data_IF_872868085778
#
_entry.id   IF_872868085778
#
_cell.length_a   1.000
_cell.length_b   1.000
_cell.length_c   1.000
_cell.angle_alpha   90.00
_cell.angle_beta   90.00
_cell.angle_gamma   90.00
#
_symmetry.space_group_name_H-M   'P 1'
#
loop_
_entity.id
_entity.type
_entity.pdbx_description
1 polymer ?
2 water ?
#
# COMPACT_ATOMS: atom_id res chain seq x y z
N UNK A 2 22.10 -23.77 16.56
CA UNK A 2 20.65 -23.76 16.52
C UNK A 2 20.12 -22.34 16.64
N UNK A 3 20.72 -21.55 17.53
CA UNK A 3 20.13 -20.27 17.94
C UNK A 3 20.19 -19.12 16.91
N UNK A 4 19.02 -18.60 16.58
CA UNK A 4 18.92 -17.37 15.82
C UNK A 4 18.10 -16.36 16.62
N UNK A 5 18.02 -16.60 17.93
CA UNK A 5 17.47 -15.67 18.91
C UNK A 5 18.31 -15.79 20.16
N UNK A 6 18.63 -14.66 20.81
CA UNK A 6 18.31 -13.28 20.44
C UNK A 6 18.89 -12.89 19.09
N UNK A 7 18.30 -11.86 18.49
CA UNK A 7 18.82 -11.26 17.27
C UNK A 7 18.65 -9.76 17.39
N UNK A 8 19.33 -9.01 16.52
CA UNK A 8 19.24 -7.56 16.52
C UNK A 8 18.65 -7.05 15.21
N UNK A 9 17.62 -6.22 15.32
CA UNK A 9 16.91 -5.68 14.17
C UNK A 9 17.47 -4.31 13.85
N UNK A 10 17.69 -4.04 12.56
CA UNK A 10 18.19 -2.76 12.10
C UNK A 10 17.01 -1.83 11.84
N UNK A 11 16.82 -0.85 12.72
CA UNK A 11 15.74 0.10 12.59
C UNK A 11 15.99 1.07 11.44
N UNK A 12 14.91 1.67 10.94
CA UNK A 12 15.01 2.46 9.71
C UNK A 12 15.87 3.71 9.88
N UNK A 13 16.06 4.15 11.11
CA UNK A 13 16.87 5.33 11.40
C UNK A 13 18.32 4.98 11.72
N UNK A 14 18.69 3.72 11.51
CA UNK A 14 20.05 3.30 11.80
C UNK A 14 20.29 2.93 13.26
N UNK A 15 19.25 3.02 14.08
CA UNK A 15 19.34 2.47 15.44
C UNK A 15 19.14 0.96 15.37
N UNK A 16 19.27 0.29 16.50
CA UNK A 16 19.05 -1.15 16.55
C UNK A 16 18.17 -1.52 17.73
N UNK A 17 17.54 -2.67 17.63
CA UNK A 17 16.74 -3.19 18.73
C UNK A 17 17.00 -4.69 18.86
N UNK A 18 17.36 -5.13 20.07
CA UNK A 18 17.61 -6.54 20.28
C UNK A 18 16.30 -7.22 20.64
N UNK A 19 16.00 -8.31 19.96
CA UNK A 19 14.76 -9.03 20.22
C UNK A 19 15.17 -10.35 20.82
N UNK A 20 14.85 -10.55 22.11
CA UNK A 20 15.37 -11.69 22.89
C UNK A 20 14.85 -13.05 22.44
N UNK A 21 13.63 -13.09 21.91
CA UNK A 21 13.02 -14.35 21.49
C UNK A 21 11.95 -14.08 20.44
N UNK A 22 11.56 -15.11 19.67
CA UNK A 22 10.57 -14.91 18.61
C UNK A 22 9.27 -14.33 19.15
N UNK A 23 8.86 -13.17 18.63
CA UNK A 23 7.63 -12.51 19.08
C UNK A 23 6.39 -13.31 18.72
N UNK A 24 5.51 -13.51 19.70
CA UNK A 24 4.23 -14.15 19.45
C UNK A 24 3.06 -13.24 19.83
N UNK A 25 3.37 -12.02 20.29
CA UNK A 25 2.35 -11.06 20.67
C UNK A 25 2.74 -9.68 20.13
N UNK A 26 2.57 -9.51 18.83
CA UNK A 26 3.00 -8.29 18.15
C UNK A 26 1.92 -7.22 18.24
N UNK A 27 2.30 -6.04 18.72
CA UNK A 27 1.39 -4.91 18.69
C UNK A 27 1.89 -3.86 17.69
N UNK A 28 1.04 -3.46 16.74
CA UNK A 28 1.41 -2.40 15.81
C UNK A 28 0.87 -1.03 16.22
N UNK A 29 1.76 -0.04 16.27
CA UNK A 29 1.40 1.34 16.58
C UNK A 29 1.12 2.13 15.29
N UNK A 30 1.24 1.46 14.16
CA UNK A 30 1.10 2.11 12.85
C UNK A 30 0.14 1.33 11.97
N UNK A 31 -1.05 1.89 11.77
CA UNK A 31 -2.10 1.24 11.00
C UNK A 31 -1.62 0.83 9.60
N UNK A 32 -0.74 1.63 9.01
CA UNK A 32 -0.24 1.31 7.68
C UNK A 32 0.61 0.03 7.68
N UNK A 33 1.41 -0.15 8.73
CA UNK A 33 2.30 -1.30 8.81
C UNK A 33 1.53 -2.59 9.02
N UNK A 34 0.40 -2.47 9.69
CA UNK A 34 -0.39 -3.64 10.02
C UNK A 34 -0.78 -4.44 8.78
N UNK A 35 -1.05 -3.77 7.66
CA UNK A 35 -1.37 -4.49 6.43
C UNK A 35 -0.30 -5.53 6.07
N UNK A 36 0.95 -5.16 6.25
CA UNK A 36 2.05 -6.04 5.83
C UNK A 36 2.35 -7.10 6.89
N UNK A 37 2.11 -6.76 8.15
CA UNK A 37 2.16 -7.78 9.18
C UNK A 37 1.13 -8.88 8.88
N UNK A 38 -0.07 -8.49 8.44
CA UNK A 38 -1.09 -9.47 8.12
C UNK A 38 -0.71 -10.25 6.87
N UNK A 39 -0.02 -9.57 5.95
CA UNK A 39 0.36 -10.17 4.68
C UNK A 39 1.29 -11.38 4.88
N UNK A 40 2.12 -11.33 5.91
CA UNK A 40 3.05 -12.44 6.16
C UNK A 40 2.59 -13.33 7.30
N UNK A 41 1.34 -13.13 7.72
CA UNK A 41 0.71 -13.94 8.76
C UNK A 41 1.46 -13.83 10.07
N UNK A 42 1.97 -12.65 10.39
CA UNK A 42 2.60 -12.44 11.68
C UNK A 42 1.56 -12.43 12.78
N UNK A 43 1.94 -12.88 13.98
CA UNK A 43 1.04 -12.92 15.15
C UNK A 43 0.76 -11.53 15.74
N UNK A 44 -0.01 -10.73 15.01
CA UNK A 44 -0.44 -9.41 15.46
C UNK A 44 -1.66 -9.53 16.35
N UNK A 45 -1.56 -9.04 17.58
CA UNK A 45 -2.64 -9.16 18.54
C UNK A 45 -3.45 -7.86 18.65
N UNK A 46 -2.84 -6.75 18.25
CA UNK A 46 -3.52 -5.46 18.30
C UNK A 46 -2.87 -4.46 17.35
N UNK A 47 -3.66 -3.52 16.85
CA UNK A 47 -3.16 -2.49 15.95
C UNK A 47 -3.86 -1.18 16.21
N UNK A 48 -3.07 -0.11 16.18
CA UNK A 48 -3.59 1.24 16.11
C UNK A 48 -4.38 1.40 14.81
N UNK A 49 -5.07 2.53 14.67
CA UNK A 49 -6.01 2.73 13.58
C UNK A 49 -5.72 4.02 12.83
N UNK A 50 -6.53 4.32 11.81
CA UNK A 50 -6.44 5.61 11.13
C UNK A 50 -6.86 6.74 12.07
N UNK A 51 -6.62 7.97 11.65
CA UNK A 51 -7.08 9.13 12.41
C UNK A 51 -8.59 9.05 12.65
N UNK A 52 -9.29 8.36 11.75
CA UNK A 52 -10.74 8.19 11.86
C UNK A 52 -11.15 6.93 12.61
N UNK A 53 -10.22 6.35 13.37
CA UNK A 53 -10.49 5.17 14.19
C UNK A 53 -10.95 3.95 13.40
N UNK A 54 -10.32 3.72 12.26
CA UNK A 54 -10.63 2.53 11.45
C UNK A 54 -9.39 1.78 10.99
N UNK A 55 -9.58 0.51 10.67
CA UNK A 55 -8.56 -0.26 9.98
C UNK A 55 -8.72 0.07 8.49
N UNK A 56 -7.63 0.05 7.74
CA UNK A 56 -7.72 0.25 6.30
C UNK A 56 -8.63 -0.80 5.67
N UNK A 57 -9.54 -0.35 4.83
CA UNK A 57 -10.58 -1.22 4.30
C UNK A 57 -10.08 -2.42 3.46
N UNK A 58 -8.92 -2.31 2.81
CA UNK A 58 -8.37 -3.46 2.06
C UNK A 58 -8.19 -4.69 2.92
N UNK A 59 -7.93 -4.50 4.22
CA UNK A 59 -7.65 -5.64 5.10
C UNK A 59 -8.45 -5.66 6.40
N UNK A 60 -9.27 -4.64 6.63
CA UNK A 60 -10.09 -4.59 7.84
C UNK A 60 -10.73 -5.94 8.18
N UNK A 61 -11.44 -6.53 7.22
CA UNK A 61 -12.15 -7.78 7.46
C UNK A 61 -11.23 -8.90 7.89
N UNK A 62 -10.01 -8.90 7.36
CA UNK A 62 -9.05 -9.93 7.73
C UNK A 62 -8.59 -9.71 9.16
N UNK A 63 -8.34 -8.45 9.51
CA UNK A 63 -7.94 -8.11 10.88
C UNK A 63 -9.02 -8.52 11.86
N UNK A 64 -10.28 -8.27 11.53
CA UNK A 64 -11.39 -8.64 12.40
C UNK A 64 -11.51 -10.16 12.53
N UNK A 65 -11.35 -10.86 11.41
CA UNK A 65 -11.37 -12.33 11.41
C UNK A 65 -10.27 -12.92 12.29
N UNK A 66 -9.09 -12.31 12.24
CA UNK A 66 -7.97 -12.73 13.08
C UNK A 66 -8.04 -12.12 14.50
N UNK A 67 -9.14 -11.44 14.80
CA UNK A 67 -9.36 -10.87 16.12
C UNK A 67 -8.24 -9.92 16.55
N UNK A 68 -7.76 -9.10 15.62
CA UNK A 68 -6.78 -8.08 15.94
C UNK A 68 -7.48 -6.94 16.65
N UNK A 69 -7.13 -6.70 17.91
CA UNK A 69 -7.78 -5.63 18.68
C UNK A 69 -7.44 -4.25 18.07
N UNK A 70 -8.48 -3.45 17.80
CA UNK A 70 -8.28 -2.10 17.30
C UNK A 70 -7.98 -1.17 18.47
N UNK A 71 -6.88 -0.44 18.36
CA UNK A 71 -6.47 0.43 19.46
C UNK A 71 -6.80 1.90 19.12
N UNK A 72 -5.88 2.80 19.42
CA UNK A 72 -6.14 4.24 19.31
C UNK A 72 -6.15 4.70 17.86
N UNK A 73 -6.78 5.86 17.61
CA UNK A 73 -6.67 6.50 16.31
C UNK A 73 -5.30 7.18 16.17
N UNK A 74 -4.72 7.13 14.98
CA UNK A 74 -3.45 7.80 14.72
C UNK A 74 -3.50 9.22 15.25
N UNK A 75 -2.44 9.62 15.94
CA UNK A 75 -2.37 10.93 16.57
C UNK A 75 -2.66 10.91 18.06
N UNK A 76 -3.12 9.77 18.59
CA UNK A 76 -3.45 9.66 20.00
C UNK A 76 -2.91 8.38 20.62
N UNK A 77 -1.60 8.17 20.47
CA UNK A 77 -0.95 7.00 21.03
C UNK A 77 -1.27 6.85 22.51
N UNK A 78 -1.77 5.68 22.88
CA UNK A 78 -2.17 5.41 24.26
C UNK A 78 -1.19 4.41 24.88
N UNK A 79 -0.23 4.92 25.62
CA UNK A 79 0.85 4.09 26.15
C UNK A 79 0.32 3.06 27.14
N UNK A 80 -0.71 3.42 27.89
CA UNK A 80 -1.26 2.50 28.86
C UNK A 80 -1.95 1.30 28.20
N UNK A 81 -2.61 1.52 27.07
CA UNK A 81 -3.26 0.41 26.39
C UNK A 81 -2.22 -0.55 25.84
N UNK A 82 -1.04 -0.03 25.51
CA UNK A 82 0.04 -0.89 25.01
C UNK A 82 0.53 -1.80 26.13
N UNK A 83 0.74 -1.21 27.31
CA UNK A 83 1.13 -1.99 28.48
C UNK A 83 0.14 -3.13 28.74
N UNK A 84 -1.15 -2.81 28.70
CA UNK A 84 -2.20 -3.78 28.93
C UNK A 84 -2.19 -4.97 27.97
N UNK A 85 -1.83 -4.73 26.71
CA UNK A 85 -1.86 -5.79 25.73
C UNK A 85 -0.72 -6.81 25.91
N UNK A 86 0.21 -6.53 26.81
CA UNK A 86 1.35 -7.43 27.07
C UNK A 86 2.05 -7.88 25.77
N UNK A 87 2.44 -6.92 24.91
CA UNK A 87 3.09 -7.31 23.66
C UNK A 87 4.51 -7.82 23.92
N UNK A 88 5.07 -8.58 22.99
CA UNK A 88 6.50 -8.91 23.06
C UNK A 88 7.26 -8.29 21.89
N UNK A 89 6.54 -7.63 20.99
CA UNK A 89 7.17 -6.80 19.97
C UNK A 89 6.24 -5.63 19.65
N UNK A 90 6.79 -4.42 19.62
CA UNK A 90 6.01 -3.22 19.32
C UNK A 90 6.57 -2.59 18.05
N UNK A 91 5.70 -2.38 17.06
CA UNK A 91 6.14 -1.91 15.74
C UNK A 91 5.74 -0.43 15.52
N UNK A 92 6.72 0.39 15.14
CA UNK A 92 6.51 1.83 14.96
C UNK A 92 6.92 2.26 13.54
N UNK A 93 6.16 3.18 12.93
CA UNK A 93 6.52 3.72 11.61
C UNK A 93 7.33 5.00 11.78
N UNK A 95 7.60 7.65 9.46
CA UNK A 95 7.10 8.82 8.72
C UNK A 95 5.63 8.66 8.42
N UNK A 96 4.82 9.52 9.01
CA UNK A 96 3.41 9.57 8.67
C UNK A 96 2.52 9.88 9.86
N UNK A 97 1.25 10.14 9.57
CA UNK A 97 0.28 10.41 10.63
C UNK A 97 0.24 9.30 11.67
N UNK A 98 0.43 8.06 11.22
CA UNK A 98 0.42 6.92 12.14
C UNK A 98 1.75 6.67 12.87
N UNK A 99 2.71 7.60 12.75
CA UNK A 99 4.04 7.42 13.34
C UNK A 99 4.12 7.77 14.83
N UNK A 100 4.53 6.79 15.62
CA UNK A 100 4.74 6.97 17.06
C UNK A 100 6.23 7.09 17.37
N UNK A 101 7.01 7.52 16.38
CA UNK A 101 8.45 7.66 16.52
C UNK A 101 8.87 8.39 17.81
N UNK A 102 8.25 9.54 18.08
CA UNK A 102 8.60 10.29 19.29
C UNK A 102 8.39 9.53 20.61
N UNK A 103 7.55 8.49 20.58
CA UNK A 103 7.28 7.71 21.79
C UNK A 103 8.17 6.48 21.95
N UNK A 104 9.12 6.29 21.05
CA UNK A 104 9.96 5.08 21.10
C UNK A 104 10.57 4.80 22.48
N UNK A 105 11.16 5.81 23.13
CA UNK A 105 11.76 5.56 24.45
C UNK A 105 10.76 5.01 25.48
N UNK A 106 9.54 5.55 25.47
CA UNK A 106 8.51 5.06 26.36
C UNK A 106 8.04 3.66 25.96
N UNK A 107 7.90 3.43 24.66
CA UNK A 107 7.50 2.11 24.17
C UNK A 107 8.55 1.04 24.50
N UNK A 108 9.82 1.37 24.32
CA UNK A 108 10.88 0.41 24.53
C UNK A 108 10.91 -0.05 25.99
N UNK A 109 10.36 0.78 26.88
CA UNK A 109 10.28 0.42 28.31
C UNK A 109 9.27 -0.70 28.55
N UNK A 110 8.35 -0.87 27.61
CA UNK A 110 7.32 -1.90 27.70
C UNK A 110 7.74 -3.21 27.05
N UNK A 111 8.25 -3.13 25.81
CA UNK A 111 8.69 -4.31 25.07
C UNK A 111 9.66 -3.92 23.97
N UNK A 112 10.37 -4.90 23.38
CA UNK A 112 11.24 -4.56 22.26
C UNK A 112 10.45 -3.81 21.19
N UNK A 113 10.96 -2.62 20.83
CA UNK A 113 10.27 -1.73 19.91
C UNK A 113 11.12 -1.48 18.68
N UNK A 114 10.56 -1.73 17.50
CA UNK A 114 11.30 -1.55 16.25
C UNK A 114 10.69 -0.43 15.43
N UNK A 115 11.51 0.14 14.57
CA UNK A 115 11.14 1.31 13.79
C UNK A 115 11.29 0.97 12.33
N UNK A 116 10.20 1.03 11.57
CA UNK A 116 10.25 0.72 10.15
C UNK A 116 9.74 1.90 9.32
N UNK A 117 10.11 1.94 8.05
CA UNK A 117 9.67 3.03 7.18
C UNK A 117 8.91 2.44 6.00
N UNK A 118 7.66 2.84 5.82
CA UNK A 118 6.88 2.32 4.70
C UNK A 118 6.78 3.36 3.60
N UNK A 119 7.17 4.59 3.93
CA UNK A 119 6.99 5.70 3.00
C UNK A 119 7.97 5.68 1.83
N UNK A 120 9.12 5.03 1.99
CA UNK A 120 10.19 5.08 1.01
C UNK A 120 10.54 3.73 0.38
N UNK A 121 9.66 2.75 0.54
CA UNK A 121 9.90 1.45 -0.09
C UNK A 121 8.59 0.72 -0.30
N UNK A 122 8.65 -0.34 -1.10
CA UNK A 122 7.49 -1.14 -1.44
C UNK A 122 7.04 -1.95 -0.22
N UNK A 123 5.82 -2.47 -0.24
CA UNK A 123 5.39 -3.40 0.81
C UNK A 123 6.27 -4.64 0.84
N UNK A 124 6.72 -5.07 -0.33
CA UNK A 124 7.61 -6.23 -0.41
C UNK A 124 8.93 -6.02 0.34
N UNK A 125 9.56 -4.86 0.14
CA UNK A 125 10.79 -4.57 0.86
C UNK A 125 10.52 -4.50 2.35
N UNK A 126 9.40 -3.91 2.72
CA UNK A 126 8.98 -3.84 4.12
C UNK A 126 8.72 -5.25 4.69
N UNK A 127 8.13 -6.11 3.88
CA UNK A 127 7.82 -7.47 4.30
C UNK A 127 9.08 -8.24 4.69
N UNK A 128 10.14 -8.06 3.90
CA UNK A 128 11.40 -8.73 4.18
C UNK A 128 11.95 -8.33 5.56
N UNK A 129 11.91 -7.03 5.86
CA UNK A 129 12.38 -6.56 7.16
C UNK A 129 11.50 -7.07 8.31
N UNK A 130 10.19 -7.07 8.10
CA UNK A 130 9.28 -7.57 9.13
C UNK A 130 9.50 -9.06 9.39
N UNK A 131 9.91 -9.79 8.36
CA UNK A 131 10.26 -11.20 8.50
C UNK A 131 11.43 -11.38 9.45
N UNK A 132 12.42 -10.51 9.36
CA UNK A 132 13.58 -10.58 10.24
C UNK A 132 13.21 -10.31 11.70
N UNK A 133 12.27 -9.40 11.91
CA UNK A 133 11.89 -9.03 13.26
C UNK A 133 11.06 -10.10 13.94
N UNK A 134 10.44 -10.95 13.11
CA UNK A 134 9.44 -11.90 13.59
C UNK A 134 9.83 -13.38 13.40
N UNK A 135 10.96 -13.63 12.74
CA UNK A 135 11.36 -14.99 12.44
C UNK A 135 10.54 -15.62 11.31
N UNK A 136 9.92 -14.78 10.50
CA UNK A 136 9.03 -15.23 9.43
C UNK A 136 9.60 -14.90 8.05
N UNK A 137 10.93 -14.96 7.96
CA UNK A 137 11.64 -14.75 6.71
C UNK A 137 11.10 -15.65 5.59
N UNK A 138 10.83 -16.91 5.89
CA UNK A 138 10.37 -17.83 4.85
C UNK A 138 8.96 -17.45 4.37
N UNK A 139 8.12 -17.09 5.32
CA UNK A 139 6.74 -16.65 5.02
C UNK A 139 6.73 -15.36 4.20
N UNK A 140 7.60 -14.43 4.55
CA UNK A 140 7.73 -13.18 3.80
C UNK A 140 8.06 -13.49 2.35
N UNK A 141 9.10 -14.29 2.14
CA UNK A 141 9.51 -14.65 0.79
C UNK A 141 8.39 -15.36 0.03
N UNK A 142 7.66 -16.22 0.73
CA UNK A 142 6.59 -16.99 0.09
C UNK A 142 5.48 -16.08 -0.39
N UNK A 143 5.07 -15.17 0.48
CA UNK A 143 4.06 -14.16 0.13
C UNK A 143 4.48 -13.32 -1.06
N UNK A 144 5.70 -12.80 -1.02
CA UNK A 144 6.24 -11.99 -2.10
C UNK A 144 6.32 -12.79 -3.41
N UNK A 145 6.79 -14.03 -3.31
CA UNK A 145 7.04 -14.81 -4.52
C UNK A 145 5.72 -15.31 -5.11
N UNK A 146 4.83 -15.82 -4.26
CA UNK A 146 3.51 -16.20 -4.75
C UNK A 146 2.87 -15.02 -5.47
N UNK A 147 3.02 -13.82 -4.92
CA UNK A 147 2.41 -12.66 -5.57
C UNK A 147 3.04 -12.39 -6.94
N UNK A 148 4.36 -12.50 -7.03
CA UNK A 148 5.06 -12.28 -8.27
C UNK A 148 4.62 -13.27 -9.34
N UNK A 149 4.53 -14.54 -8.94
CA UNK A 149 4.07 -15.58 -9.86
C UNK A 149 2.65 -15.29 -10.33
N UNK A 150 1.85 -14.75 -9.43
CA UNK A 150 0.46 -14.40 -9.77
C UNK A 150 0.44 -13.33 -10.84
N UNK A 151 1.22 -12.27 -10.66
CA UNK A 151 1.22 -11.20 -11.64
C UNK A 151 1.69 -11.74 -13.00
N UNK A 152 2.62 -12.70 -12.98
CA UNK A 152 3.09 -13.27 -14.24
C UNK A 152 1.95 -14.01 -14.92
N UNK A 153 1.19 -14.79 -14.14
CA UNK A 153 0.02 -15.49 -14.67
C UNK A 153 -1.02 -14.52 -15.24
N UNK A 154 -1.28 -13.43 -14.51
CA UNK A 154 -2.26 -12.44 -14.94
C UNK A 154 -1.81 -11.73 -16.21
N UNK A 155 -0.52 -11.42 -16.28
CA UNK A 155 0.06 -10.75 -17.45
C UNK A 155 -0.29 -11.51 -18.72
N UNK A 156 -0.29 -12.84 -18.61
CA UNK A 156 -0.54 -13.71 -19.75
C UNK A 156 -1.98 -13.76 -20.22
N UNK A 157 -2.93 -13.36 -19.37
CA UNK A 157 -4.35 -13.48 -19.74
C UNK A 157 -5.05 -12.14 -19.99
N UNK A 158 -4.42 -11.04 -19.63
CA UNK A 158 -5.05 -9.74 -19.83
C UNK A 158 -5.06 -9.40 -21.30
N UNK A 159 -6.10 -8.70 -21.73
CA UNK A 159 -6.19 -8.17 -23.08
C UNK A 159 -6.34 -6.66 -22.98
N UNK A 160 -5.21 -5.98 -22.75
CA UNK A 160 -5.22 -4.55 -22.47
C UNK A 160 -5.46 -3.71 -23.73
N UNK A 161 -5.98 -2.49 -23.55
CA UNK A 161 -6.16 -1.59 -24.69
C UNK A 161 -4.83 -1.31 -25.38
N UNK A 162 -4.92 -0.96 -26.65
CA UNK A 162 -3.73 -0.59 -27.41
C UNK A 162 -3.06 0.65 -26.77
N UNK A 163 -1.73 0.65 -26.76
CA UNK A 163 -0.96 1.82 -26.39
C UNK A 163 -0.55 1.86 -24.93
N UNK A 164 -0.60 3.07 -24.36
CA UNK A 164 -0.10 3.30 -23.01
C UNK A 164 -1.21 3.71 -22.07
N UNK A 165 -0.89 3.72 -20.79
CA UNK A 165 -1.81 4.19 -19.78
C UNK A 165 -1.09 5.17 -18.88
N UNK A 166 -1.84 6.07 -18.25
CA UNK A 166 -1.27 6.86 -17.17
C UNK A 166 -2.04 6.58 -15.89
N UNK A 167 -1.45 6.99 -14.77
CA UNK A 167 -2.03 6.77 -13.45
C UNK A 167 -2.20 8.12 -12.77
N UNK A 168 -3.44 8.54 -12.59
CA UNK A 168 -3.71 9.89 -12.14
C UNK A 168 -4.45 9.92 -10.82
N UNK A 169 -4.10 10.89 -9.98
CA UNK A 169 -4.86 11.20 -8.78
C UNK A 169 -5.58 12.51 -9.05
N UNK A 170 -6.88 12.43 -9.33
CA UNK A 170 -7.63 13.57 -9.83
C UNK A 170 -8.39 14.27 -8.70
N UNK A 171 -8.14 15.56 -8.53
CA UNK A 171 -8.88 16.37 -7.56
C UNK A 171 -9.65 17.50 -8.23
N UNK A 172 -9.51 17.63 -9.54
CA UNK A 172 -10.25 18.64 -10.26
C UNK A 172 -9.54 19.98 -10.36
N UNK A 173 -10.22 20.99 -10.90
CA UNK A 173 -9.64 22.30 -11.15
C UNK A 173 -9.36 23.10 -9.87
N UNK A 174 -8.37 23.99 -9.94
CA UNK A 174 -8.06 24.91 -8.86
C UNK A 174 -7.28 24.29 -7.71
N UNK A 175 -6.82 23.06 -7.89
CA UNK A 175 -6.16 22.35 -6.80
C UNK A 175 -5.02 21.49 -7.38
N UNK A 176 -4.05 21.15 -6.55
CA UNK A 176 -2.96 20.31 -6.99
C UNK A 176 -3.47 18.88 -7.24
N UNK A 177 -3.14 18.34 -8.41
CA UNK A 177 -3.47 16.97 -8.77
C UNK A 177 -2.17 16.18 -8.77
N UNK A 178 -2.18 14.92 -9.19
CA UNK A 178 -0.93 14.16 -9.20
C UNK A 178 -0.93 13.02 -10.20
N UNK A 179 0.27 12.66 -10.64
CA UNK A 179 0.44 11.56 -11.58
C UNK A 179 1.48 10.62 -10.98
N UNK A 180 1.24 9.32 -11.08
CA UNK A 180 2.18 8.35 -10.51
C UNK A 180 3.53 8.40 -11.25
N UNK A 181 4.62 8.36 -10.47
CA UNK A 181 5.99 8.39 -10.99
C UNK A 181 6.44 7.00 -11.45
N UNK A 182 7.46 6.97 -12.30
CA UNK A 182 7.99 5.73 -12.83
C UNK A 182 8.38 4.69 -11.77
N UNK A 183 8.93 5.15 -10.63
CA UNK A 183 9.37 4.21 -9.58
C UNK A 183 8.30 3.93 -8.54
N UNK A 184 7.11 4.49 -8.73
CA UNK A 184 6.04 4.31 -7.77
C UNK A 184 5.67 2.84 -7.67
N UNK A 185 5.15 2.45 -6.52
CA UNK A 185 4.58 1.12 -6.36
C UNK A 185 3.45 0.88 -7.36
N UNK A 186 2.69 1.92 -7.68
CA UNK A 186 1.56 1.76 -8.61
C UNK A 186 2.05 1.44 -10.00
N UNK A 187 3.04 2.20 -10.46
CA UNK A 187 3.59 1.98 -11.78
C UNK A 187 4.23 0.60 -11.90
N UNK A 188 4.96 0.17 -10.86
CA UNK A 188 5.61 -1.15 -10.90
C UNK A 188 4.60 -2.28 -10.98
N UNK A 189 3.51 -2.14 -10.21
CA UNK A 189 2.45 -3.13 -10.18
C UNK A 189 1.79 -3.26 -11.55
N UNK A 190 1.38 -2.15 -12.13
CA UNK A 190 0.68 -2.24 -13.42
C UNK A 190 1.64 -2.76 -14.48
N UNK A 191 2.88 -2.28 -14.45
CA UNK A 191 3.87 -2.73 -15.43
C UNK A 191 4.08 -4.24 -15.33
N UNK A 192 4.01 -4.78 -14.12
CA UNK A 192 4.20 -6.20 -13.89
C UNK A 192 3.13 -7.06 -14.57
N UNK A 193 1.95 -6.49 -14.85
CA UNK A 193 0.93 -7.24 -15.57
C UNK A 193 0.75 -6.79 -17.03
N UNK A 194 1.72 -6.04 -17.54
CA UNK A 194 1.78 -5.74 -18.96
C UNK A 194 1.39 -4.33 -19.37
N UNK A 195 0.98 -3.50 -18.41
CA UNK A 195 0.63 -2.12 -18.76
C UNK A 195 1.88 -1.33 -19.12
N UNK A 196 1.79 -0.59 -20.21
CA UNK A 196 2.90 0.26 -20.63
C UNK A 196 2.57 1.69 -20.23
N UNK A 197 3.42 2.30 -19.42
CA UNK A 197 3.07 3.57 -18.79
C UNK A 197 3.59 4.83 -19.45
N UNK A 198 2.77 5.86 -19.44
CA UNK A 198 3.22 7.22 -19.74
C UNK A 198 3.67 7.84 -18.44
N UNK A 199 4.91 8.30 -18.38
CA UNK A 199 5.43 8.92 -17.15
C UNK A 199 5.27 10.44 -17.20
N UNK A 200 5.06 11.06 -16.04
CA UNK A 200 4.87 12.51 -15.97
C UNK A 200 6.20 13.26 -16.11
N UNK A 201 6.13 14.51 -16.55
CA UNK A 201 7.31 15.36 -16.71
C UNK A 201 7.70 15.87 -15.33
N UNK A 202 8.90 15.53 -14.86
CA UNK A 202 9.23 15.97 -13.49
C UNK A 202 9.24 17.51 -13.37
N UNK A 203 9.35 18.19 -14.49
CA UNK A 203 9.26 19.65 -14.51
C UNK A 203 7.92 20.12 -13.95
N UNK A 204 6.91 19.27 -14.03
CA UNK A 204 5.56 19.59 -13.55
C UNK A 204 5.47 19.72 -12.03
N UNK A 205 6.55 19.41 -11.32
CA UNK A 205 6.52 19.43 -9.85
C UNK A 205 5.94 20.74 -9.33
N UNK A 206 4.94 20.64 -8.45
CA UNK A 206 4.33 21.82 -7.84
C UNK A 206 4.53 21.78 -6.33
N UNK A 207 4.99 22.89 -5.77
CA UNK A 207 5.22 22.95 -4.34
C UNK A 207 6.52 22.27 -3.92
N UNK A 208 6.62 21.94 -2.63
CA UNK A 208 7.88 21.42 -2.09
C UNK A 208 7.73 20.03 -1.49
N UNK A 209 6.48 19.56 -1.35
CA UNK A 209 6.25 18.24 -0.82
C UNK A 209 6.48 17.19 -1.92
N UNK A 210 7.41 16.27 -1.67
CA UNK A 210 7.69 15.21 -2.63
C UNK A 210 7.41 13.83 -2.04
N UNK A 211 6.87 12.93 -2.86
CA UNK A 211 6.54 11.57 -2.44
C UNK A 211 7.15 10.57 -3.40
N UNK A 212 7.36 9.34 -2.93
CA UNK A 212 7.92 8.30 -3.78
C UNK A 212 6.94 7.91 -4.91
N UNK A 213 5.65 7.89 -4.60
CA UNK A 213 4.67 7.37 -5.55
C UNK A 213 4.13 8.40 -6.56
N UNK A 214 3.95 9.63 -6.10
CA UNK A 214 3.22 10.61 -6.91
C UNK A 214 3.97 11.92 -7.12
N UNK A 215 3.96 12.37 -8.36
CA UNK A 215 4.42 13.72 -8.67
C UNK A 215 3.22 14.63 -8.52
N UNK A 216 3.32 15.62 -7.63
CA UNK A 216 2.23 16.56 -7.43
C UNK A 216 2.37 17.71 -8.44
N UNK A 217 1.24 18.06 -9.07
CA UNK A 217 1.28 18.98 -10.21
C UNK A 217 0.08 19.92 -10.25
N UNK A 218 0.27 21.06 -10.90
CA UNK A 218 -0.84 21.96 -11.17
C UNK A 218 -1.84 21.28 -12.09
N UNK A 219 -3.12 21.49 -11.81
CA UNK A 219 -4.20 20.93 -12.61
C UNK A 219 -3.99 21.10 -14.12
N UNK A 220 -3.48 22.26 -14.53
CA UNK A 220 -3.38 22.60 -15.95
C UNK A 220 -2.54 21.60 -16.74
N UNK A 221 -1.59 20.95 -16.08
CA UNK A 221 -0.77 19.94 -16.75
C UNK A 221 -1.53 18.69 -17.17
N UNK A 222 -2.69 18.45 -16.57
CA UNK A 222 -3.45 17.25 -16.93
C UNK A 222 -3.78 17.24 -18.42
N UNK A 223 -4.00 18.42 -18.99
CA UNK A 223 -4.36 18.48 -20.42
C UNK A 223 -3.24 17.99 -21.34
N UNK A 224 -2.02 17.87 -20.81
CA UNK A 224 -0.87 17.44 -21.62
C UNK A 224 -0.66 15.92 -21.66
N UNK A 225 -1.49 15.18 -20.94
CA UNK A 225 -1.39 13.72 -20.91
C UNK A 225 -1.79 13.12 -22.25
N UNK A 226 -1.03 12.13 -22.71
CA UNK A 226 -1.18 11.56 -24.04
C UNK A 226 -1.71 10.12 -24.07
N UNK A 227 -1.59 9.40 -22.95
CA UNK A 227 -1.94 7.98 -22.93
C UNK A 227 -3.36 7.73 -23.40
N UNK A 228 -3.56 6.58 -24.04
CA UNK A 228 -4.86 6.15 -24.51
C UNK A 228 -5.74 5.63 -23.39
N UNK A 229 -5.14 5.34 -22.24
CA UNK A 229 -5.89 4.85 -21.09
C UNK A 229 -5.50 5.59 -19.82
N UNK A 230 -6.48 5.85 -18.96
CA UNK A 230 -6.18 6.47 -17.67
C UNK A 230 -6.73 5.64 -16.52
N UNK A 231 -5.87 5.39 -15.53
CA UNK A 231 -6.30 4.75 -14.29
C UNK A 231 -6.32 5.77 -13.17
N UNK A 232 -7.43 5.84 -12.45
CA UNK A 232 -7.64 6.87 -11.43
C UNK A 232 -7.49 6.34 -10.01
N UNK A 233 -6.57 6.97 -9.27
CA UNK A 233 -6.28 6.64 -7.88
C UNK A 233 -7.47 6.90 -6.97
N UNK A 234 -7.70 6.00 -6.02
CA UNK A 234 -8.69 6.17 -4.97
C UNK A 234 -10.10 6.46 -5.49
N UNK A 236 -13.69 4.83 -7.64
CA UNK A 236 -14.53 3.85 -8.31
C UNK A 236 -14.89 4.39 -9.69
N UNK A 237 -15.41 3.54 -10.56
CA UNK A 237 -15.84 4.02 -11.88
C UNK A 237 -16.89 5.12 -11.78
N UNK A 238 -17.80 4.99 -10.80
CA UNK A 238 -18.81 6.03 -10.59
C UNK A 238 -18.13 7.36 -10.33
N UNK A 239 -17.09 7.35 -9.50
CA UNK A 239 -16.41 8.59 -9.15
C UNK A 239 -15.60 9.10 -10.34
N UNK A 240 -15.15 8.17 -11.18
CA UNK A 240 -14.36 8.48 -12.37
C UNK A 240 -15.10 9.38 -13.34
N UNK A 241 -16.43 9.38 -13.24
CA UNK A 241 -17.29 10.18 -14.12
C UNK A 241 -16.93 11.65 -14.09
N UNK A 242 -16.52 12.13 -12.91
CA UNK A 242 -16.11 13.52 -12.77
C UNK A 242 -14.91 13.85 -13.66
N UNK A 243 -14.03 12.87 -13.83
CA UNK A 243 -12.87 13.04 -14.70
C UNK A 243 -13.33 13.02 -16.16
N UNK A 244 -14.09 11.99 -16.52
CA UNK A 244 -14.61 11.86 -17.88
C UNK A 244 -15.40 13.09 -18.33
N UNK A 245 -16.10 13.72 -17.41
CA UNK A 245 -17.01 14.82 -17.75
C UNK A 245 -16.41 16.21 -17.47
N UNK A 246 -15.13 16.25 -17.14
CA UNK A 246 -14.46 17.53 -16.91
C UNK A 246 -14.22 18.19 -18.27
N UNK A 247 -14.93 19.30 -18.53
CA UNK A 247 -14.91 19.93 -19.86
C UNK A 247 -13.50 20.28 -20.33
N UNK A 248 -12.65 20.69 -19.40
CA UNK A 248 -11.29 21.06 -19.75
C UNK A 248 -10.49 19.86 -20.23
N UNK A 249 -10.90 18.67 -19.82
CA UNK A 249 -10.16 17.46 -20.15
C UNK A 249 -10.71 16.70 -21.34
N UNK A 250 -11.74 17.26 -21.98
CA UNK A 250 -12.52 16.56 -23.00
C UNK A 250 -11.70 16.02 -24.18
N UNK A 251 -10.51 16.56 -24.40
CA UNK A 251 -9.68 16.15 -25.53
C UNK A 251 -8.63 15.10 -25.19
N UNK A 252 -8.52 14.73 -23.92
CA UNK A 252 -7.58 13.70 -23.54
C UNK A 252 -7.87 12.44 -24.35
N UNK A 253 -6.83 11.78 -24.84
CA UNK A 253 -7.06 10.55 -25.61
C UNK A 253 -7.82 9.49 -24.83
N UNK A 254 -7.55 9.34 -23.53
CA UNK A 254 -8.25 8.33 -22.75
C UNK A 254 -9.73 8.65 -22.63
N UNK A 255 -10.06 9.94 -22.54
CA UNK A 255 -11.46 10.35 -22.51
C UNK A 255 -12.13 10.18 -23.87
N UNK A 256 -11.42 10.52 -24.94
CA UNK A 256 -11.95 10.33 -26.28
C UNK A 256 -12.30 8.85 -26.50
N UNK A 257 -11.45 7.96 -26.00
CA UNK A 257 -11.62 6.52 -26.18
C UNK A 257 -12.50 5.87 -25.11
N UNK A 258 -12.97 6.66 -24.16
CA UNK A 258 -13.77 6.13 -23.05
C UNK A 258 -13.01 5.02 -22.32
N UNK A 259 -11.71 5.20 -22.17
CA UNK A 259 -10.85 4.24 -21.48
C UNK A 259 -10.30 4.86 -20.20
N UNK A 260 -11.23 5.24 -19.33
CA UNK A 260 -10.91 5.83 -18.04
C UNK A 260 -11.48 4.91 -16.98
N UNK A 261 -10.63 4.44 -16.07
CA UNK A 261 -11.01 3.38 -15.16
C UNK A 261 -10.55 3.66 -13.75
N UNK A 262 -11.45 3.54 -12.78
CA UNK A 262 -11.04 3.67 -11.40
C UNK A 262 -10.16 2.53 -10.92
N UNK A 263 -9.09 2.85 -10.20
CA UNK A 263 -8.26 1.80 -9.60
C UNK A 263 -8.85 1.31 -8.28
N UNK A 264 -9.91 1.94 -7.82
CA UNK A 264 -10.58 1.45 -6.63
C UNK A 264 -10.33 2.30 -5.41
N UNK A 265 -11.26 2.21 -4.45
CA UNK A 265 -11.26 3.08 -3.29
C UNK A 265 -10.01 2.96 -2.43
N UNK A 266 -9.34 1.81 -2.48
CA UNK A 266 -8.22 1.57 -1.57
C UNK A 266 -6.86 1.68 -2.24
N UNK A 267 -6.81 2.31 -3.41
CA UNK A 267 -5.60 2.32 -4.23
C UNK A 267 -4.62 3.49 -4.01
N UNK A 268 -4.86 4.31 -3.00
CA UNK A 268 -3.88 5.36 -2.69
C UNK A 268 -2.50 4.78 -2.43
N UNK A 269 -2.45 3.74 -1.60
CA UNK A 269 -1.20 3.13 -1.18
C UNK A 269 -1.22 1.66 -1.56
N UNK A 270 -0.10 1.13 -2.04
CA UNK A 270 -0.06 -0.27 -2.42
C UNK A 270 0.48 -1.15 -1.31
N UNK A 271 -0.36 -2.08 -0.85
CA UNK A 271 0.09 -3.19 -0.03
C UNK A 271 -0.46 -4.47 -0.67
N UNK A 272 -0.23 -5.61 -0.04
CA UNK A 272 -0.61 -6.86 -0.66
C UNK A 272 -2.09 -6.87 -1.00
N UNK A 273 -2.88 -6.34 -0.07
CA UNK A 273 -4.32 -6.44 -0.16
C UNK A 273 -4.94 -5.45 -1.14
N UNK A 274 -4.45 -4.20 -1.16
CA UNK A 274 -4.94 -3.24 -2.15
C UNK A 274 -4.41 -3.60 -3.53
N UNK A 275 -3.18 -4.12 -3.58
CA UNK A 275 -2.63 -4.59 -4.85
C UNK A 275 -3.50 -5.73 -5.41
N UNK A 276 -3.88 -6.64 -4.52
CA UNK A 276 -4.75 -7.75 -4.92
C UNK A 276 -6.05 -7.21 -5.52
N UNK A 277 -6.65 -6.22 -4.86
CA UNK A 277 -7.90 -5.65 -5.34
C UNK A 277 -7.70 -5.03 -6.72
N UNK A 278 -6.56 -4.35 -6.90
CA UNK A 278 -6.26 -3.69 -8.15
C UNK A 278 -6.08 -4.70 -9.25
N UNK A 279 -5.23 -5.71 -9.00
CA UNK A 279 -5.03 -6.75 -10.00
C UNK A 279 -6.33 -7.49 -10.31
N UNK A 280 -7.16 -7.74 -9.30
CA UNK A 280 -8.47 -8.36 -9.53
C UNK A 280 -9.31 -7.55 -10.50
N UNK A 281 -9.30 -6.22 -10.33
CA UNK A 281 -10.09 -5.34 -11.20
C UNK A 281 -9.58 -5.36 -12.65
N UNK A 282 -8.28 -5.52 -12.83
CA UNK A 282 -7.74 -5.66 -14.17
C UNK A 282 -8.19 -6.98 -14.82
N UNK A 283 -8.22 -8.05 -14.03
CA UNK A 283 -8.69 -9.34 -14.52
C UNK A 283 -10.14 -9.21 -14.98
N UNK A 284 -10.98 -8.63 -14.14
CA UNK A 284 -12.40 -8.57 -14.45
C UNK A 284 -12.67 -7.72 -15.69
N UNK A 285 -11.91 -6.63 -15.84
CA UNK A 285 -12.10 -5.72 -16.98
C UNK A 285 -11.55 -6.29 -18.29
N UNK A 286 -10.37 -6.90 -18.22
CA UNK A 286 -9.58 -7.15 -19.43
C UNK A 286 -9.28 -8.61 -19.77
N UNK A 287 -9.64 -9.55 -18.90
CA UNK A 287 -9.27 -10.96 -19.13
C UNK A 287 -10.42 -11.85 -19.59
N UNK A 288 -11.65 -11.35 -19.54
CA UNK A 288 -12.76 -12.13 -20.03
C UNK A 288 -13.00 -13.34 -19.14
N UNK A 289 -13.35 -14.49 -19.71
CA UNK A 289 -13.72 -15.61 -18.85
C UNK A 289 -12.50 -16.39 -18.35
N UNK A 290 -11.30 -15.85 -18.61
CA UNK A 290 -10.08 -16.27 -17.95
C UNK A 290 -9.96 -15.54 -16.62
N UNK A 291 -10.72 -14.44 -16.51
CA UNK A 291 -10.66 -13.52 -15.38
C UNK A 291 -10.92 -14.20 -14.04
N UNK A 292 -12.03 -14.92 -13.97
CA UNK A 292 -12.55 -15.39 -12.69
C UNK A 292 -11.62 -16.36 -11.96
N UNK A 293 -11.02 -17.31 -12.66
CA UNK A 293 -10.27 -18.33 -11.93
C UNK A 293 -8.98 -17.77 -11.33
N UNK A 294 -8.52 -16.63 -11.83
CA UNK A 294 -7.33 -16.00 -11.30
C UNK A 294 -7.61 -14.95 -10.22
N UNK A 295 -8.87 -14.53 -10.10
CA UNK A 295 -9.24 -13.57 -9.06
C UNK A 295 -8.90 -14.11 -7.68
N UNK A 297 -9.10 -14.04 -3.46
CA UNK A 297 -9.91 -13.59 -2.33
C UNK A 297 -9.04 -12.88 -1.30
N UNK A 298 -9.68 -12.25 -0.32
CA UNK A 298 -8.98 -11.61 0.79
C UNK A 298 -8.17 -12.67 1.54
N UNK A 299 -8.78 -13.85 1.68
CA UNK A 299 -8.09 -14.99 2.26
C UNK A 299 -8.89 -16.27 2.01
N UNK A 300 -8.24 -17.40 2.20
CA UNK A 300 -8.85 -18.70 1.94
C UNK A 300 -8.19 -19.71 2.88
N UNK A 301 -8.77 -20.92 2.96
CA UNK A 301 -8.21 -21.96 3.81
C UNK A 301 -7.96 -21.40 5.21
N UNK A 302 -9.02 -20.85 5.81
CA UNK A 302 -8.91 -20.21 7.10
C UNK A 302 -8.63 -21.21 8.21
#
# INVERSE_FOLDING_TARGET
>A
QQNVWPRTFQNADGSITTIPSQPKRILSTAVTVTGTLLAIDAPVIASAATTQSTFFEQWRKLAELRQVKKLWPAGSVDLESVYVEQPDLIVVSXIGADSARDQIPLLQAIAPTILVDYSDQTWQSLAQQLGLATGLEEQAERTIHNFEQWTKQVRDVLDLPKGRANIVSYHGPGVVNAVAKAQSAHAQLLQSVGVVLEEPDPAWQAGSIVHRDFLRIHYEHLTQLQAETTFLITXTDQQAQAFLHDPILKNLPSIQRKQVYGLGENSFRIDLFSAREIINSLLRRFAGEQAQSLVXPLEHHHHHH
#
